data_IF_337019144261
#
_entry.id   IF_337019144261
#
_cell.length_a   1.000
_cell.length_b   1.000
_cell.length_c   1.000
_cell.angle_alpha   90.00
_cell.angle_beta   90.00
_cell.angle_gamma   90.00
#
_symmetry.space_group_name_H-M   'P 1'
#
loop_
_entity.id
_entity.type
_entity.pdbx_description
1 polymer ?
#
# COMPACT_ATOMS: atom_id res chain seq x y z
N UNK A 1 -68.86 57.68 -8.90
CA UNK A 1 -68.34 56.85 -9.01
C UNK A 1 -67.24 57.33 -9.06
N UNK A 2 -66.61 55.88 -8.32
CA UNK A 2 -64.79 55.46 -8.14
C UNK A 2 -64.88 54.78 -7.90
N UNK A 3 -64.24 53.35 -8.31
CA UNK A 3 -64.20 51.77 -7.97
C UNK A 3 -62.59 51.95 -7.76
N UNK A 4 -62.68 51.59 -6.95
CA UNK A 4 -60.16 51.40 -6.62
C UNK A 4 -60.80 49.93 -5.86
N UNK A 5 -60.03 48.72 -6.87
CA UNK A 5 -60.10 46.97 -6.84
C UNK A 5 -58.71 46.95 -5.67
N UNK A 6 -59.05 46.80 -4.90
CA UNK A 6 -57.67 45.81 -4.15
C UNK A 6 -57.36 44.51 -4.95
N UNK A 7 -56.32 44.80 -4.82
CA UNK A 7 -55.57 43.34 -5.55
C UNK A 7 -55.02 42.63 -4.34
N UNK A 8 -54.92 41.69 -3.73
CA UNK A 8 -54.27 41.05 -2.74
C UNK A 8 -53.58 40.08 -3.68
N UNK A 9 -52.39 40.64 -3.58
CA UNK A 9 -50.99 39.90 -3.33
C UNK A 9 -50.98 38.47 -2.32
N UNK A 10 -51.28 37.36 -2.59
CA UNK A 10 -51.52 35.77 -2.46
C UNK A 10 -49.85 35.56 -2.59
N UNK A 11 -48.78 35.86 -0.97
CA UNK A 11 -47.29 35.72 -1.44
C UNK A 11 -47.45 33.78 -0.80
N UNK A 12 -47.34 33.14 -1.42
CA UNK A 12 -46.95 31.71 -1.41
C UNK A 12 -46.22 31.50 -1.31
N UNK A 13 -45.01 31.10 0.34
CA UNK A 13 -43.82 30.80 0.82
C UNK A 13 -43.12 29.68 0.05
N UNK A 14 -42.89 30.05 -1.32
CA UNK A 14 -41.86 28.80 -1.41
C UNK A 14 -40.52 28.05 -0.28
N UNK A 15 -41.41 27.20 0.53
CA UNK A 15 -40.11 26.06 0.90
C UNK A 15 -38.67 25.31 0.61
N UNK A 16 -38.19 26.34 -0.06
CA UNK A 16 -37.02 25.34 -0.45
C UNK A 16 -36.46 24.18 0.90
N UNK A 17 -37.16 23.01 0.38
CA UNK A 17 -36.95 22.27 0.84
C UNK A 17 -35.21 21.74 0.91
N UNK A 18 -34.55 22.12 1.35
CA UNK A 18 -33.16 21.30 1.64
C UNK A 18 -33.07 19.77 2.12
N UNK A 19 -32.51 19.50 0.85
CA UNK A 19 -32.52 17.94 1.45
C UNK A 19 -31.68 18.15 2.00
N UNK A 20 -31.40 17.64 3.42
CA UNK A 20 -30.57 17.26 4.44
C UNK A 20 -30.32 16.07 4.05
N UNK A 21 -29.11 15.87 2.78
CA UNK A 21 -28.36 14.64 2.90
C UNK A 21 -28.02 13.57 4.36
N UNK A 22 -28.50 12.85 4.58
CA UNK A 22 -28.14 11.82 5.59
C UNK A 22 -26.18 11.82 5.03
N UNK A 23 -25.97 11.98 6.01
CA UNK A 23 -24.38 11.45 5.89
C UNK A 23 -24.00 10.04 5.24
N UNK A 24 -23.15 9.81 4.06
CA UNK A 24 -23.18 8.55 4.09
C UNK A 24 -22.82 7.63 5.30
N UNK A 25 -22.60 6.06 4.73
CA UNK A 25 -21.98 5.44 5.61
C UNK A 25 -20.39 5.92 5.81
N UNK A 26 -19.88 6.07 4.76
CA UNK A 26 -18.45 6.68 4.56
C UNK A 26 -18.11 8.00 5.02
N UNK A 27 -19.17 8.73 5.28
CA UNK A 27 -19.07 10.48 5.84
C UNK A 27 -19.13 10.03 7.45
N UNK A 28 -19.74 8.89 7.79
CA UNK A 28 -19.34 8.41 9.24
C UNK A 28 -18.53 8.30 9.82
N UNK A 29 -18.02 7.28 8.90
CA UNK A 29 -16.75 6.69 9.02
C UNK A 29 -15.27 7.49 9.39
N UNK A 30 -15.35 7.98 8.23
CA UNK A 30 -14.35 9.18 8.37
C UNK A 30 -14.65 10.15 9.20
N UNK A 31 -15.96 10.81 9.35
CA UNK A 31 -15.71 11.77 10.73
C UNK A 31 -16.00 10.71 11.95
N UNK A 32 -15.70 9.98 12.05
CA UNK A 32 -14.95 9.00 13.14
C UNK A 32 -13.77 8.97 13.05
N UNK A 33 -13.14 8.32 12.32
CA UNK A 33 -11.77 8.42 12.35
C UNK A 33 -10.51 9.47 12.39
N UNK A 34 -11.47 10.84 11.97
CA UNK A 34 -10.92 11.97 12.31
C UNK A 34 -11.10 12.65 13.15
N UNK A 35 -12.28 12.54 14.11
CA UNK A 35 -12.40 12.83 15.72
C UNK A 35 -11.45 11.99 16.93
N UNK A 36 -11.53 10.34 16.49
CA UNK A 36 -10.69 9.45 17.05
C UNK A 36 -8.97 10.09 16.76
N UNK A 37 -8.36 10.51 15.64
CA UNK A 37 -7.04 10.96 15.14
C UNK A 37 -7.12 12.10 16.47
N UNK A 38 -8.01 13.61 16.09
CA UNK A 38 -8.08 14.87 17.19
C UNK A 38 -8.02 14.24 18.45
N UNK A 39 -9.29 13.42 18.91
CA UNK A 39 -8.73 13.13 20.65
C UNK A 39 -7.42 12.40 20.77
N UNK A 40 -6.73 11.64 20.61
CA UNK A 40 -5.47 10.98 20.68
C UNK A 40 -3.75 11.96 20.24
N UNK A 41 -4.23 12.95 19.37
CA UNK A 41 -3.32 14.11 19.16
C UNK A 41 -3.32 14.94 20.30
N UNK A 42 -4.27 15.37 21.16
CA UNK A 42 -4.78 15.63 22.07
C UNK A 42 -4.44 15.45 23.55
N UNK A 43 -4.03 13.64 23.24
CA UNK A 43 -4.04 13.08 24.76
C UNK A 43 -2.29 12.76 24.64
N UNK A 44 -1.80 12.61 23.42
CA UNK A 44 -0.35 12.90 23.26
C UNK A 44 0.29 14.28 23.69
N UNK A 45 -0.54 15.42 23.27
CA UNK A 45 0.11 16.15 23.28
C UNK A 45 -0.03 17.00 25.05
N UNK A 46 -1.17 16.70 26.04
CA UNK A 46 -0.93 16.50 27.40
C UNK A 46 -0.20 15.33 28.15
N UNK A 47 0.45 14.90 27.26
CA UNK A 47 1.57 13.92 28.02
C UNK A 47 0.76 12.57 28.80
N UNK A 48 -0.26 12.07 28.23
CA UNK A 48 -1.14 11.29 28.39
C UNK A 48 -0.60 10.15 27.76
N UNK A 49 -0.11 8.84 28.02
CA UNK A 49 -0.05 8.01 27.68
C UNK A 49 0.10 6.59 28.52
N UNK A 50 0.30 5.56 27.96
CA UNK A 50 0.11 3.90 28.53
C UNK A 50 -0.95 3.22 28.58
N UNK A 51 -0.95 1.93 29.23
CA UNK A 51 -2.04 1.20 28.58
C UNK A 51 -3.39 1.19 28.62
N UNK A 52 -3.61 2.18 29.20
CA UNK A 52 -5.27 2.82 29.00
C UNK A 52 -5.45 3.99 28.03
N UNK A 53 -4.02 4.47 27.56
CA UNK A 53 -4.54 5.43 26.08
C UNK A 53 -4.72 4.47 25.06
N UNK A 54 -3.33 3.28 25.18
CA UNK A 54 -3.45 2.24 24.22
C UNK A 54 -4.81 1.51 23.65
N UNK A 55 -5.18 1.23 24.52
CA UNK A 55 -6.66 0.62 25.25
C UNK A 55 -7.80 1.22 24.38
N UNK A 56 -7.92 2.35 24.66
CA UNK A 56 -8.97 3.55 24.19
C UNK A 56 -8.59 3.35 22.79
N UNK A 57 -7.37 3.58 22.22
CA UNK A 57 -6.76 3.57 20.66
C UNK A 57 -7.35 2.36 20.18
N UNK A 58 -7.02 1.29 20.55
CA UNK A 58 -7.60 0.01 20.00
C UNK A 58 -8.88 -0.15 19.90
N UNK A 59 -9.59 0.20 20.89
CA UNK A 59 -11.07 0.38 21.03
C UNK A 59 -11.75 1.60 19.77
N UNK A 60 -11.29 2.47 19.30
CA UNK A 60 -11.43 3.19 18.45
C UNK A 60 -11.24 2.42 17.26
N UNK A 61 -10.32 1.67 17.21
CA UNK A 61 -9.85 1.22 15.87
C UNK A 61 -10.63 -0.22 15.64
N UNK A 62 -11.11 -0.73 16.64
CA UNK A 62 -12.30 -1.61 16.77
C UNK A 62 -13.73 -0.91 16.06
N UNK A 63 -14.43 -0.01 16.78
CA UNK A 63 -14.76 0.31 16.54
C UNK A 63 -15.14 1.12 15.17
N UNK A 64 -13.99 1.55 14.08
CA UNK A 64 -13.66 1.92 12.88
C UNK A 64 -13.88 0.43 11.94
N UNK A 65 -13.19 -0.54 12.41
CA UNK A 65 -13.76 -2.03 11.80
C UNK A 65 -14.67 -1.93 11.79
N UNK A 66 -15.91 -2.36 12.97
CA UNK A 66 -16.69 -2.58 12.78
C UNK A 66 -17.57 -1.65 11.27
N UNK A 67 -17.35 -0.59 11.45
CA UNK A 67 -18.02 0.21 10.43
C UNK A 67 -17.76 -0.20 9.05
N UNK A 68 -16.40 0.25 8.84
CA UNK A 68 -16.07 -0.86 7.29
C UNK A 68 -16.52 -2.45 7.18
N UNK A 69 -16.39 -3.02 7.97
CA UNK A 69 -17.29 -4.58 7.79
C UNK A 69 -18.30 -4.09 7.30
N UNK A 70 -19.53 -3.13 7.64
CA UNK A 70 -20.55 -2.60 7.49
C UNK A 70 -20.66 -2.16 6.10
N UNK A 71 -19.89 -1.48 5.46
CA UNK A 71 -19.45 -0.29 4.76
C UNK A 71 -19.16 -1.34 3.33
N UNK A 72 -18.11 -2.36 3.27
CA UNK A 72 -17.86 -3.13 2.39
C UNK A 72 -18.09 -4.70 2.10
N UNK A 73 -19.14 -5.00 3.45
CA UNK A 73 -20.10 -6.00 3.60
C UNK A 73 -18.80 -7.05 2.30
N UNK A 74 -18.04 -7.62 2.62
CA UNK A 74 -17.04 -8.64 2.20
C UNK A 74 -17.46 -10.16 2.86
N UNK A 75 -17.59 -10.50 2.03
CA UNK A 75 -17.82 -12.19 1.92
C UNK A 75 -16.16 -12.76 2.85
N UNK A 76 -16.30 -14.12 3.34
CA UNK A 76 -15.47 -14.78 4.15
C UNK A 76 -14.76 -15.50 2.50
N UNK A 77 -13.16 -15.75 2.73
CA UNK A 77 -12.52 -15.98 2.04
C UNK A 77 -11.56 -17.37 2.36
N UNK A 78 -12.12 -18.96 1.59
CA UNK A 78 -11.31 -19.67 1.63
C UNK A 78 -9.62 -19.16 1.95
N UNK A 79 -9.44 -20.31 3.62
CA UNK A 79 -7.84 -20.05 3.58
C UNK A 79 -7.46 -18.75 3.68
N UNK A 80 -8.18 -17.91 4.31
CA UNK A 80 -8.25 -16.71 4.95
C UNK A 80 -8.27 -16.42 6.43
N UNK A 81 -8.43 -15.87 7.38
CA UNK A 81 -8.80 -15.53 8.75
C UNK A 81 -9.76 -14.60 8.62
N UNK A 82 -10.35 -13.81 9.33
CA UNK A 82 -11.56 -12.66 9.85
C UNK A 82 -10.34 -11.57 9.89
N UNK A 83 -11.61 -10.52 8.83
CA UNK A 83 -11.09 -9.14 8.37
C UNK A 83 -10.47 -8.56 9.37
N UNK A 84 -9.57 -7.62 9.31
CA UNK A 84 -8.68 -6.63 10.63
C UNK A 84 -9.01 -5.23 9.54
N UNK A 85 -9.43 -4.15 10.66
CA UNK A 85 -8.60 -3.18 9.98
C UNK A 85 -7.42 -2.78 9.55
N UNK A 86 -7.27 -2.42 8.48
CA UNK A 86 -6.01 -1.97 7.69
C UNK A 86 -4.81 -0.64 8.65
N UNK A 87 -5.53 -0.54 9.35
CA UNK A 87 -5.21 1.00 10.15
C UNK A 87 -4.02 0.83 11.27
N UNK A 88 -2.87 0.53 11.14
CA UNK A 88 -2.03 0.28 12.73
C UNK A 88 -1.81 0.97 13.40
N UNK A 89 -2.35 2.10 13.24
CA UNK A 89 -1.92 2.85 14.73
C UNK A 89 -3.43 4.65 13.89
N UNK A 90 -3.70 5.00 15.09
CA UNK A 90 -4.60 6.53 14.90
C UNK A 90 -3.52 7.90 15.08
N UNK A 91 -2.29 7.44 15.93
CA UNK A 91 -1.22 8.30 16.39
C UNK A 91 -0.47 8.74 15.19
N UNK A 92 -0.79 10.36 14.65
CA UNK A 92 0.11 10.57 13.82
C UNK A 92 2.18 10.69 14.21
N UNK A 93 2.35 10.17 13.19
CA UNK A 93 4.15 10.15 13.52
C UNK A 93 4.19 8.66 13.50
N UNK A 94 3.38 8.02 14.15
CA UNK A 94 3.89 6.58 14.11
C UNK A 94 3.82 6.13 12.72
N UNK A 95 4.95 5.13 12.67
CA UNK A 95 5.08 4.42 11.54
C UNK A 95 3.83 3.78 10.37
N UNK A 96 2.72 3.05 11.44
CA UNK A 96 1.22 2.75 11.12
C UNK A 96 0.76 3.67 10.84
N UNK A 97 0.32 4.88 10.77
CA UNK A 97 -0.25 6.13 10.45
C UNK A 97 -0.61 6.77 9.11
N UNK A 98 -1.82 6.37 8.66
CA UNK A 98 -2.32 7.25 7.62
C UNK A 98 -2.36 6.22 6.01
N UNK A 99 -2.02 5.11 6.69
CA UNK A 99 -2.65 3.56 6.19
C UNK A 99 -4.06 3.32 5.48
N UNK A 100 -4.23 2.59 4.18
CA UNK A 100 -5.35 3.26 3.31
C UNK A 100 -6.72 2.37 4.28
N UNK A 101 -7.66 3.40 4.69
CA UNK A 101 -8.63 2.72 5.05
C UNK A 101 -9.56 1.89 4.42
N UNK A 102 -9.34 0.36 5.05
CA UNK A 102 -10.08 -0.78 4.76
C UNK A 102 -10.15 -1.76 5.31
N UNK A 103 -10.32 -2.97 4.57
CA UNK A 103 -10.27 -4.34 5.47
C UNK A 103 -9.31 -5.27 4.68
N UNK A 104 -8.49 -5.43 5.89
CA UNK A 104 -7.32 -6.72 5.46
C UNK A 104 -7.42 -7.93 5.77
N UNK A 105 -7.55 -9.12 4.72
CA UNK A 105 -7.87 -10.43 4.88
C UNK A 105 -6.15 -10.92 4.94
N UNK A 106 -6.32 -11.76 5.90
CA UNK A 106 -4.30 -12.48 6.18
C UNK A 106 -4.61 -13.91 6.37
N UNK A 107 -3.71 -14.51 4.91
CA UNK A 107 -3.73 -15.71 4.97
C UNK A 107 -3.84 -16.58 6.40
N UNK A 108 -4.22 -17.86 6.53
CA UNK A 108 -4.59 -18.97 7.78
C UNK A 108 -3.11 -19.50 8.02
N UNK A 109 -2.02 -19.83 6.99
CA UNK A 109 -0.96 -20.37 7.01
C UNK A 109 0.17 -19.38 6.74
N UNK A 110 1.34 -19.72 7.04
CA UNK A 110 2.39 -19.60 6.43
C UNK A 110 3.03 -20.01 5.15
N UNK A 111 3.88 -19.98 4.12
CA UNK A 111 4.55 -20.00 2.96
C UNK A 111 4.89 -21.30 2.76
N UNK A 112 5.43 -21.96 4.26
CA UNK A 112 5.48 -23.50 4.47
C UNK A 112 4.72 -24.06 4.95
N UNK A 113 3.24 -23.82 4.93
CA UNK A 113 2.52 -24.49 5.59
C UNK A 113 1.91 -24.35 7.25
N UNK A 114 2.90 -23.68 7.63
CA UNK A 114 2.66 -23.44 8.88
C UNK A 114 1.97 -22.36 9.82
N UNK A 115 1.44 -22.03 10.90
CA UNK A 115 0.23 -21.66 11.53
C UNK A 115 0.93 -20.64 11.43
N UNK A 116 0.06 -19.34 11.52
CA UNK A 116 0.37 -18.07 12.07
C UNK A 116 0.66 -18.15 13.08
N UNK A 117 1.76 -17.20 13.79
CA UNK A 117 2.09 -16.60 14.98
C UNK A 117 2.90 -18.04 15.67
N UNK A 118 2.53 -18.75 15.15
CA UNK A 118 3.85 -19.94 15.69
C UNK A 118 5.64 -19.34 15.55
N UNK A 119 6.38 -20.05 16.61
CA UNK A 119 7.26 -19.27 16.54
C UNK A 119 8.79 -20.52 15.94
N UNK A 120 9.34 -19.80 14.70
CA UNK A 120 10.37 -20.73 14.20
C UNK A 120 11.26 -20.96 15.31
N UNK A 121 12.15 -21.99 14.58
CA UNK A 121 13.88 -22.29 15.41
C UNK A 121 15.13 -21.14 15.30
N UNK A 122 14.66 -20.35 14.48
CA UNK A 122 15.66 -18.86 14.00
C UNK A 122 15.06 -17.82 15.35
N UNK A 123 13.59 -18.53 15.59
CA UNK A 123 12.82 -17.22 16.79
C UNK A 123 12.02 -16.17 15.81
N UNK A 124 12.16 -16.25 14.68
CA UNK A 124 10.84 -15.64 14.11
C UNK A 124 9.47 -16.10 13.99
N UNK A 125 8.51 -15.40 14.13
CA UNK A 125 6.82 -15.83 13.96
C UNK A 125 6.62 -16.27 12.56
N UNK A 126 5.75 -17.18 12.12
CA UNK A 126 5.03 -17.50 11.11
C UNK A 126 4.16 -16.51 10.52
N UNK A 127 4.63 -15.78 9.82
CA UNK A 127 3.97 -14.90 9.05
C UNK A 127 2.69 -15.35 8.15
N UNK A 128 1.75 -14.35 7.86
CA UNK A 128 0.94 -14.76 6.45
C UNK A 128 1.63 -15.12 5.36
N UNK A 129 1.04 -15.92 4.80
CA UNK A 129 2.09 -16.01 3.08
C UNK A 129 1.42 -14.70 2.68
N UNK A 130 0.28 -14.61 2.48
CA UNK A 130 -0.63 -13.55 1.49
C UNK A 130 -1.85 -12.48 2.28
N UNK A 131 -2.22 -12.02 1.88
CA UNK A 131 -2.80 -10.52 2.46
C UNK A 131 -3.84 -10.18 1.37
N UNK A 132 -4.85 -10.06 1.60
CA UNK A 132 -6.08 -9.37 0.85
C UNK A 132 -6.73 -7.60 1.28
N UNK A 133 -6.11 -6.83 0.67
CA UNK A 133 -6.64 -5.65 1.60
C UNK A 133 -7.89 -5.01 0.46
N UNK A 134 -9.11 -4.81 0.91
CA UNK A 134 -10.29 -4.21 0.11
C UNK A 134 -10.49 -2.66 1.05
N UNK A 135 -10.93 -2.08 -0.08
CA UNK A 135 -11.50 -0.81 0.41
C UNK A 135 -12.62 0.03 -0.72
N UNK A 136 -12.80 0.81 -0.48
CA UNK A 136 -13.87 1.61 -1.92
C UNK A 136 -13.17 2.58 -2.37
N UNK A 137 -14.08 2.42 -4.01
CA UNK A 137 -13.12 3.78 -4.67
C UNK A 137 -12.97 5.63 -4.39
N UNK A 138 -14.05 5.68 -3.58
CA UNK A 138 -14.19 7.05 -2.99
C UNK A 138 -13.55 6.86 -1.68
N UNK A 139 -13.27 5.97 -0.77
CA UNK A 139 -12.21 5.87 0.24
C UNK A 139 -10.67 6.30 -0.49
N UNK A 140 -10.19 5.38 -1.29
CA UNK A 140 -9.53 5.35 -2.27
C UNK A 140 -8.73 6.66 -2.36
N UNK A 141 -10.34 7.58 -3.57
CA UNK A 141 -10.00 8.37 -3.58
C UNK A 141 -9.44 9.73 -2.81
N UNK A 142 -10.28 9.67 -1.81
CA UNK A 142 -10.19 10.34 -0.48
C UNK A 142 -8.85 10.32 -0.04
N UNK A 143 -7.79 8.66 0.39
CA UNK A 143 -6.83 8.41 0.90
C UNK A 143 -5.62 9.03 -0.18
N UNK A 144 -5.82 8.93 -1.63
CA UNK A 144 -4.73 9.89 -2.38
C UNK A 144 -4.87 11.56 -2.41
N UNK A 145 -5.76 11.99 -1.88
CA UNK A 145 -5.93 13.35 -1.68
C UNK A 145 -5.35 13.56 -0.46
N UNK A 146 -5.31 13.43 0.76
CA UNK A 146 -4.67 13.71 1.82
C UNK A 146 -3.32 12.86 1.56
N UNK A 147 -3.07 12.22 1.05
CA UNK A 147 -1.34 11.42 0.65
C UNK A 147 -0.88 12.27 -0.47
N UNK A 148 -1.35 13.77 -0.79
CA UNK A 148 -0.77 13.97 -2.08
C UNK A 148 0.73 14.85 -2.27
N UNK A 149 0.76 15.48 -0.28
CA UNK A 149 2.29 16.01 -0.36
C UNK A 149 2.47 15.30 1.41
N UNK A 150 2.99 13.85 1.35
CA UNK A 150 3.10 13.09 2.41
C UNK A 150 4.28 12.89 3.17
N UNK A 151 5.44 12.75 1.98
CA UNK A 151 6.54 12.64 2.23
C UNK A 151 7.68 14.02 1.62
N UNK A 152 8.93 13.59 2.40
CA UNK A 152 9.55 15.00 2.23
C UNK A 152 10.30 15.26 1.13
N UNK A 153 10.51 16.92 1.16
CA UNK A 153 11.10 17.33 0.00
C UNK A 153 12.44 16.04 -0.85
N UNK A 154 11.78 15.91 -1.78
CA UNK A 154 13.19 14.89 -2.41
C UNK A 154 12.47 13.56 -3.09
N UNK A 155 11.68 13.22 -1.92
CA UNK A 155 10.83 12.09 -2.23
C UNK A 155 9.25 12.10 -2.94
N UNK A 156 9.18 11.20 -4.07
CA UNK A 156 8.13 11.29 -4.56
C UNK A 156 6.62 10.88 -3.93
N UNK A 157 6.11 11.52 -4.06
CA UNK A 157 4.47 11.27 -3.67
C UNK A 157 3.74 10.64 -4.13
N UNK A 158 2.54 9.94 -3.46
CA UNK A 158 1.99 9.06 -4.76
C UNK A 158 1.12 9.91 -5.80
N UNK A 159 0.82 9.64 -6.76
CA UNK A 159 0.28 10.02 -7.61
C UNK A 159 -1.13 10.54 -7.82
N UNK A 160 -2.37 11.12 -7.89
CA UNK A 160 -3.51 11.71 -7.64
C UNK A 160 -4.29 11.30 -8.44
N UNK A 161 -3.77 10.59 -9.95
CA UNK A 161 -4.53 9.84 -10.54
C UNK A 161 -4.38 7.92 -10.51
N UNK A 162 -5.76 7.64 -10.29
CA UNK A 162 -5.74 6.50 -10.16
C UNK A 162 -4.78 5.43 -10.62
N UNK A 163 -5.05 5.46 -11.70
CA UNK A 163 -4.21 3.83 -12.77
C UNK A 163 -2.20 4.75 -12.72
N UNK A 164 -2.08 6.01 -12.43
CA UNK A 164 -0.37 6.39 -12.14
C UNK A 164 -0.22 6.16 -10.33
N UNK A 165 -1.27 6.22 -9.87
CA UNK A 165 -0.91 5.85 -8.35
C UNK A 165 -0.78 3.79 -8.24
N UNK A 166 -1.95 3.34 -8.82
CA UNK A 166 -1.26 2.25 -8.67
C UNK A 166 -0.56 1.45 -9.47
N UNK A 167 0.03 1.78 -10.57
CA UNK A 167 1.70 2.01 -10.56
C UNK A 167 2.31 2.15 -10.03
N UNK A 168 2.35 3.06 -8.96
CA UNK A 168 3.98 3.81 -8.23
C UNK A 168 4.08 2.42 -6.89
N UNK A 169 4.98 2.58 -6.83
CA UNK A 169 5.33 1.37 -5.85
C UNK A 169 5.16 2.03 -4.31
N UNK A 170 5.70 3.00 -4.45
CA UNK A 170 5.33 4.05 -3.43
C UNK A 170 3.68 3.83 -2.64
N UNK A 171 3.03 3.56 -3.43
CA UNK A 171 1.30 3.58 -2.97
C UNK A 171 1.56 2.45 -2.14
N UNK A 172 1.98 1.16 -1.98
CA UNK A 172 1.99 -0.24 -1.50
C UNK A 172 2.79 0.06 0.20
N UNK A 173 4.06 0.49 -0.43
CA UNK A 173 4.82 1.11 0.81
C UNK A 173 3.69 1.93 1.51
N UNK A 174 3.85 3.09 1.62
CA UNK A 174 2.50 3.87 2.39
C UNK A 174 1.19 3.26 2.92
N UNK A 175 0.44 2.81 1.84
CA UNK A 175 -0.82 2.30 2.05
C UNK A 175 -1.03 1.16 3.23
N UNK A 176 -0.06 0.12 3.21
CA UNK A 176 0.24 -1.03 3.86
C UNK A 176 1.56 -1.48 4.48
N UNK A 177 2.62 -0.95 3.95
CA UNK A 177 3.67 -1.41 4.40
C UNK A 177 4.34 -0.40 6.01
N UNK A 178 4.26 -1.02 7.10
CA UNK A 178 4.79 -0.38 7.71
C UNK A 178 6.38 -0.52 8.44
N UNK A 179 6.81 -1.74 7.77
CA UNK A 179 8.67 -2.00 8.03
C UNK A 179 9.82 -2.03 7.31
N UNK A 180 8.53 -1.70 5.87
CA UNK A 180 9.87 -1.75 4.41
C UNK A 180 9.14 -1.59 3.32
N UNK A 181 10.12 -0.66 2.32
CA UNK A 181 9.89 0.21 1.13
C UNK A 181 9.40 -1.49 0.27
N UNK A 182 8.40 -0.95 -0.82
CA UNK A 182 7.63 -1.84 -1.24
C UNK A 182 8.68 -1.65 -3.03
N UNK A 183 9.09 -2.67 -3.27
CA UNK A 183 9.88 -2.29 -4.48
C UNK A 183 9.09 -3.30 -6.16
N UNK A 184 8.82 -2.53 -7.08
CA UNK A 184 8.65 -2.80 -8.08
C UNK A 184 10.30 -3.79 -9.60
N UNK A 185 10.19 -4.61 -9.30
CA UNK A 185 11.04 -5.20 -10.63
C UNK A 185 10.18 -5.49 -11.84
N UNK A 186 9.34 -5.94 -11.86
CA UNK A 186 8.70 -5.81 -13.25
C UNK A 186 7.20 -5.88 -13.30
N UNK A 187 6.45 -5.40 -14.52
CA UNK A 187 4.94 -6.00 -14.22
C UNK A 187 4.62 -6.94 -14.75
N UNK A 188 3.53 -8.30 -14.42
CA UNK A 188 3.33 -8.77 -14.47
C UNK A 188 2.26 -9.09 -15.14
N UNK A 189 2.02 -9.74 -16.40
CA UNK A 189 1.04 -10.16 -17.24
C UNK A 189 -0.44 -10.66 -16.92
N UNK A 190 -1.12 -9.84 -15.95
CA UNK A 190 -2.20 -10.05 -15.18
C UNK A 190 -3.07 -10.74 -16.58
N UNK A 191 -3.99 -11.26 -16.71
CA UNK A 191 -5.41 -11.41 -17.26
C UNK A 191 -6.02 -10.39 -16.48
N UNK A 192 -7.27 -9.57 -17.18
CA UNK A 192 -8.07 -8.57 -16.62
C UNK A 192 -9.09 -9.94 -16.18
N UNK A 193 -9.70 -9.89 -14.88
CA UNK A 193 -11.02 -10.17 -14.53
C UNK A 193 -12.21 -9.70 -15.21
N UNK A 194 -12.91 -10.52 -15.75
CA UNK A 194 -14.28 -9.83 -16.51
C UNK A 194 -15.14 -9.20 -15.52
N UNK A 195 -15.62 -9.00 -14.26
CA UNK A 195 -16.01 -7.76 -13.68
C UNK A 195 -15.12 -6.58 -12.90
N UNK A 196 -13.94 -6.93 -13.38
CA UNK A 196 -13.03 -5.99 -12.62
C UNK A 196 -12.81 -4.94 -14.48
N UNK A 197 -13.26 -3.68 -13.78
CA UNK A 197 -12.96 -2.32 -15.02
C UNK A 197 -11.07 -2.22 -14.90
N UNK A 198 -10.38 -2.93 -14.29
CA UNK A 198 -9.23 -2.57 -13.71
C UNK A 198 -8.54 -3.97 -13.61
N UNK A 199 -7.48 -3.90 -13.70
CA UNK A 199 -6.37 -5.21 -13.23
C UNK A 199 -4.77 -4.57 -13.38
N UNK A 200 -3.71 -4.89 -12.80
CA UNK A 200 -2.43 -4.70 -12.61
C UNK A 200 -1.72 -5.39 -11.76
N UNK A 201 -0.72 -5.88 -11.97
CA UNK A 201 0.35 -6.59 -11.44
C UNK A 201 1.79 -6.26 -11.09
N UNK A 202 2.37 -7.03 -10.62
CA UNK A 202 3.73 -6.88 -10.61
C UNK A 202 4.51 -7.88 -9.47
N UNK A 203 5.55 -7.82 -9.77
CA UNK A 203 6.52 -8.91 -9.60
C UNK A 203 7.26 -7.80 -8.57
N UNK A 204 7.16 -8.14 -7.10
CA UNK A 204 8.15 -7.27 -5.91
C UNK A 204 8.57 -7.95 -4.95
N UNK A 205 9.54 -7.27 -4.20
CA UNK A 205 10.04 -7.23 -2.99
C UNK A 205 10.33 -6.33 -1.66
N UNK A 206 10.73 -6.12 -1.07
CA UNK A 206 10.93 -5.51 0.50
C UNK A 206 12.18 -4.93 0.80
N UNK A 207 12.90 -4.36 0.87
CA UNK A 207 13.62 -3.26 1.65
C UNK A 207 13.76 -2.41 2.29
N UNK A 208 14.57 -2.02 3.60
CA UNK A 208 14.77 -0.99 4.08
C UNK A 208 16.47 -0.49 3.48
N UNK A 209 17.10 -1.09 3.00
CA UNK A 209 18.12 -0.51 2.62
C UNK A 209 18.55 -0.25 0.97
N UNK A 210 19.20 -1.34 0.54
CA UNK A 210 19.45 -1.87 -0.96
C UNK A 210 18.44 -2.62 -1.72
N UNK A 211 18.18 -2.34 -3.13
CA UNK A 211 17.30 -3.16 -3.41
C UNK A 211 17.76 -4.93 -3.54
N UNK A 212 16.52 -5.83 -3.93
CA UNK A 212 16.77 -7.12 -3.33
C UNK A 212 17.42 -7.66 -4.87
N UNK A 213 18.00 -8.86 -4.42
CA UNK A 213 18.59 -9.48 -6.18
C UNK A 213 17.82 -10.19 -6.88
N UNK A 214 16.75 -10.71 -5.40
CA UNK A 214 15.78 -11.62 -6.16
C UNK A 214 14.44 -10.65 -5.83
N UNK A 215 13.28 -11.26 -6.86
CA UNK A 215 11.71 -11.18 -6.47
C UNK A 215 11.44 -11.84 -5.43
N UNK A 216 10.50 -11.70 -4.36
CA UNK A 216 9.99 -12.94 -3.71
C UNK A 216 8.25 -12.75 -3.44
N UNK A 217 8.07 -11.98 -3.83
CA UNK A 217 6.63 -11.35 -3.68
C UNK A 217 6.13 -10.98 -5.02
N UNK A 218 4.46 -10.96 -5.11
CA UNK A 218 3.36 -10.47 -6.33
C UNK A 218 3.06 -9.51 -5.63
N UNK A 219 2.41 -8.72 -6.46
CA UNK A 219 1.25 -7.99 -6.16
C UNK A 219 -0.12 -7.68 -7.04
N UNK A 220 -0.95 -7.51 -6.94
CA UNK A 220 -2.36 -7.66 -8.18
C UNK A 220 -3.55 -6.97 -7.63
N UNK A 221 -3.51 -5.86 -7.66
CA UNK A 221 -5.01 -5.00 -7.96
C UNK A 221 -5.97 -5.15 -8.81
N UNK A 222 -6.97 -4.80 -8.46
CA UNK A 222 -8.36 -5.02 -9.43
C UNK A 222 -8.95 -4.06 -9.07
N UNK A 223 -9.77 -3.40 -9.38
CA UNK A 223 -11.15 -2.61 -9.50
C UNK A 223 -12.32 -2.98 -10.31
N UNK A 224 -13.44 -4.06 -9.07
CA UNK A 224 -14.48 -4.51 -9.38
C UNK A 224 -15.11 -4.01 -8.38
N UNK A 225 -16.86 -4.11 -8.52
CA UNK A 225 -18.04 -3.87 -7.66
C UNK A 225 -17.69 -2.48 -6.94
N UNK A 226 -17.39 -1.12 -7.70
CA UNK A 226 -17.39 -0.48 -7.16
C UNK A 226 -16.06 -0.28 -5.50
N UNK A 227 -14.82 -1.10 -5.73
CA UNK A 227 -13.80 -1.68 -4.35
C UNK A 227 -12.99 -2.08 -5.29
N UNK A 228 -11.72 -1.18 -4.84
CA UNK A 228 -10.19 -1.94 -4.78
C UNK A 228 -10.07 -2.80 -4.34
N UNK A 229 -9.07 -4.00 -4.57
CA UNK A 229 -8.77 -5.10 -4.29
C UNK A 229 -7.48 -4.95 -4.43
N UNK A 230 -6.42 -5.08 -3.38
CA UNK A 230 -5.05 -4.93 -3.41
C UNK A 230 -4.49 -6.85 -2.82
N UNK A 231 -4.45 -7.41 -3.62
CA UNK A 231 -3.51 -9.11 -2.96
C UNK A 231 -2.15 -9.05 -3.31
N UNK A 232 -1.70 -9.35 -2.06
CA UNK A 232 0.29 -8.98 -1.99
C UNK A 232 0.43 -10.76 -1.32
N UNK A 233 1.68 -11.44 -1.59
CA UNK A 233 2.15 -12.66 -0.70
C UNK A 233 2.99 -12.89 -1.64
N UNK A 234 4.20 -13.86 -0.97
CA UNK A 234 5.26 -14.32 -1.09
C UNK A 234 4.95 -15.04 -2.36
N UNK A 235 6.18 -15.77 -2.90
CA UNK A 235 5.78 -16.69 -4.22
C UNK A 235 7.10 -17.16 -3.99
N UNK A 236 6.98 -18.76 -4.48
CA UNK A 236 7.63 -19.84 -4.61
C UNK A 236 7.43 -20.23 -5.93
N UNK A 237 9.02 -20.72 -6.76
CA UNK A 237 10.42 -19.99 -6.58
C UNK A 237 10.77 -18.25 -6.74
N UNK A 238 11.24 -18.29 -6.15
CA UNK A 238 11.47 -16.70 -6.20
C UNK A 238 12.22 -16.36 -7.59
N UNK A 239 11.97 -15.39 -7.95
CA UNK A 239 12.56 -14.77 -9.50
C UNK A 239 13.68 -14.25 -9.45
N UNK A 240 14.60 -14.61 -9.95
CA UNK A 240 16.16 -14.33 -10.03
C UNK A 240 16.58 -14.25 -11.21
N UNK A 241 17.32 -12.62 -11.81
CA UNK A 241 18.24 -13.36 -12.99
C UNK A 241 20.10 -13.52 -13.01
N UNK A 242 20.23 -13.93 -12.67
CA UNK A 242 21.88 -14.37 -12.15
C UNK A 242 22.90 -13.40 -13.42
N UNK A 243 23.04 -13.34 -14.23
CA UNK A 243 23.27 -12.58 -14.98
C UNK A 243 23.60 -10.56 -15.09
N UNK A 244 22.24 -10.94 -14.46
CA UNK A 244 21.82 -9.52 -13.41
C UNK A 244 22.38 -8.72 -12.24
N UNK A 245 22.72 -9.71 -11.40
CA UNK A 245 23.30 -9.82 -10.33
C UNK A 245 24.37 -9.99 -10.74
N UNK A 246 25.15 -10.52 -11.04
CA UNK A 246 26.82 -10.37 -11.57
C UNK A 246 27.37 -8.88 -12.48
N UNK A 247 26.31 -8.26 -12.94
CA UNK A 247 26.48 -6.56 -12.98
C UNK A 247 26.63 -5.86 -12.47
N UNK A 248 25.25 -6.07 -11.13
CA UNK A 248 25.80 -5.35 -10.29
C UNK A 248 26.89 -5.36 -9.46
N UNK A 249 27.44 -7.03 -9.14
CA UNK A 249 28.66 -7.04 -8.66
C UNK A 249 29.72 -6.62 -9.23
N UNK A 250 29.74 -6.23 -10.55
CA UNK A 250 31.02 -5.76 -11.16
C UNK A 250 31.50 -4.06 -11.01
N UNK A 251 30.13 -3.58 -11.25
CA UNK A 251 29.93 -2.02 -10.50
C UNK A 251 30.47 -1.71 -9.04
N UNK A 252 30.10 -3.04 -8.08
CA UNK A 252 30.08 -2.70 -6.35
C UNK A 252 31.86 -3.25 -6.74
N UNK A 253 32.34 -3.78 -7.36
CA UNK A 253 33.92 -4.24 -7.33
C UNK A 253 34.94 -2.78 -7.90
N UNK A 254 33.87 -2.07 -8.65
CA UNK A 254 34.54 -1.29 -9.17
C UNK A 254 34.68 0.20 -8.31
N UNK A 255 33.43 0.23 -7.22
CA UNK A 255 33.25 1.14 -6.16
C UNK A 255 34.31 1.06 -5.08
N UNK A 256 34.48 -0.21 -4.73
CA UNK A 256 35.40 -0.77 -3.85
C UNK A 256 36.67 -0.52 -3.95
N UNK A 257 37.02 -0.87 -4.87
CA UNK A 257 38.58 -0.71 -5.94
C UNK A 257 38.45 0.84 -5.71
N UNK A 258 37.91 1.61 -6.40
CA UNK A 258 37.91 3.64 -5.96
C UNK A 258 37.88 3.83 -4.91
N UNK A 259 36.96 3.25 -3.79
CA UNK A 259 37.17 3.51 -2.12
C UNK A 259 38.66 3.43 -1.72
N UNK A 260 39.32 2.02 -2.18
CA UNK A 260 40.37 1.58 -1.34
C UNK A 260 41.80 2.70 -2.19
N UNK A 261 40.96 2.96 -3.36
CA UNK A 261 42.38 3.60 -3.79
C UNK A 261 42.54 5.14 -3.42
N UNK A 262 41.13 6.09 -2.70
CA UNK A 262 40.82 6.77 -2.15
C UNK A 262 41.82 6.86 -0.86
N UNK A 263 41.48 5.72 -0.08
CA UNK A 263 42.04 5.21 1.63
C UNK A 263 43.26 5.55 1.53
N UNK A 264 44.06 4.89 0.12
CA UNK A 264 45.61 4.47 -0.01
C UNK A 264 45.75 5.60 -0.47
N UNK A 265 45.44 6.86 -0.88
CA UNK A 265 45.86 8.29 -0.90
C UNK A 265 46.68 8.06 -2.52
N UNK A 266 46.09 7.18 -3.13
CA UNK A 266 46.51 6.85 -4.85
C UNK A 266 45.50 7.74 -5.52
N UNK A 267 44.61 8.26 -5.09
CA UNK A 267 43.66 9.21 -6.10
C UNK A 267 43.25 10.23 -4.86
N UNK A 268 43.04 11.66 -5.35
CA UNK A 268 42.78 12.41 -4.33
C UNK A 268 41.14 12.26 -4.45
N UNK A 269 40.52 13.09 -3.44
CA UNK A 269 38.75 13.13 -3.63
C UNK A 269 38.45 13.52 -4.29
N UNK A 270 38.49 14.83 -4.82
CA UNK A 270 38.41 15.55 -6.42
C UNK A 270 38.49 14.37 -7.46
N UNK A 271 39.36 13.37 -8.04
CA UNK A 271 39.35 12.22 -8.92
C UNK A 271 38.41 11.63 -8.10
N UNK A 272 38.47 10.72 -6.82
CA UNK A 272 37.00 9.59 -6.66
C UNK A 272 35.61 10.44 -7.00
N UNK A 273 35.32 11.84 -6.35
CA UNK A 273 34.36 12.24 -6.79
C UNK A 273 33.79 12.37 -8.54
N UNK A 274 35.00 11.97 -9.62
CA UNK A 274 34.61 12.50 -10.66
C UNK A 274 34.43 11.10 -11.16
N UNK A 275 34.50 10.14 -10.31
CA UNK A 275 34.48 8.53 -10.89
C UNK A 275 32.97 8.61 -11.30
N UNK A 276 31.56 9.27 -10.75
CA UNK A 276 30.52 9.39 -10.20
C UNK A 276 30.33 8.03 -8.93
N UNK A 277 29.20 7.81 -8.55
CA UNK A 277 28.78 6.84 -7.79
C UNK A 277 28.40 5.64 -8.79
N UNK A 278 29.68 4.46 -8.73
CA UNK A 278 29.36 3.42 -9.17
C UNK A 278 28.23 2.20 -8.43
N UNK A 279 28.32 2.29 -6.97
CA UNK A 279 26.77 1.65 -6.93
C UNK A 279 26.01 1.95 -6.90
N UNK A 280 25.38 3.47 -7.51
CA UNK A 280 24.22 3.72 -8.09
C UNK A 280 24.17 3.34 -9.57
N UNK A 281 25.06 3.40 -10.15
CA UNK A 281 24.95 2.78 -11.40
C UNK A 281 25.07 1.22 -11.99
N UNK A 282 25.35 0.78 -10.81
CA UNK A 282 25.34 -0.91 -10.72
C UNK A 282 23.66 -1.18 -10.17
N UNK A 283 23.06 -0.62 -9.59
CA UNK A 283 21.82 -0.56 -9.31
C UNK A 283 20.41 -0.20 -10.07
N UNK A 284 21.32 0.97 -10.85
CA UNK A 284 20.79 1.25 -12.02
C UNK A 284 20.49 0.26 -13.17
N UNK A 285 22.09 -0.63 -13.68
CA UNK A 285 22.16 -1.75 -14.26
C UNK A 285 21.14 -2.39 -14.03
N UNK A 286 21.62 -3.24 -12.76
CA UNK A 286 20.92 -4.49 -12.52
C UNK A 286 19.20 -4.42 -12.65
N UNK A 287 18.77 -2.95 -11.96
CA UNK A 287 17.27 -2.57 -12.44
C UNK A 287 16.64 -2.67 -14.00
N UNK A 288 17.33 -2.40 -14.78
CA UNK A 288 17.53 -2.26 -16.53
C UNK A 288 17.36 -3.86 -17.12
N UNK A 289 18.49 -4.37 -16.60
CA UNK A 289 18.80 -6.11 -17.18
C UNK A 289 17.53 -6.80 -16.52
N UNK A 290 17.51 -6.60 -14.99
CA UNK A 290 16.02 -7.57 -14.48
C UNK A 290 14.87 -7.17 -15.37
N UNK A 291 14.64 -5.79 -15.46
CA UNK A 291 13.29 -5.64 -16.49
C UNK A 291 12.97 -6.45 -18.00
N UNK A 292 14.27 -6.25 -17.96
CA UNK A 292 14.31 -6.86 -19.95
C UNK A 292 14.50 -8.71 -19.88
N UNK A 293 14.92 -9.19 -18.96
CA UNK A 293 15.11 -10.67 -18.45
C UNK A 293 14.57 -11.33 -17.71
N UNK A 294 14.00 -10.92 -16.73
CA UNK A 294 12.55 -11.22 -15.76
C UNK A 294 12.18 -12.30 -16.57
N UNK A 295 11.34 -11.21 -17.45
CA UNK A 295 10.15 -11.87 -18.41
C UNK A 295 10.59 -13.85 -18.84
N UNK A 296 11.83 -14.06 -19.20
CA UNK A 296 12.53 -15.27 -20.14
C UNK A 296 12.89 -16.31 -18.83
N UNK A 297 12.81 -15.83 -17.70
CA UNK A 297 12.93 -16.88 -16.23
C UNK A 297 12.00 -17.32 -16.15
N UNK A 298 11.65 -19.14 -16.17
CA UNK A 298 10.61 -19.57 -16.05
C UNK A 298 9.56 -19.16 -14.44
N UNK A 299 10.60 -18.69 -13.84
CA UNK A 299 9.78 -18.30 -11.79
C UNK A 299 8.99 -17.08 -12.60
N UNK A 300 9.23 -16.47 -13.44
CA UNK A 300 8.43 -15.86 -13.88
C UNK A 300 6.75 -15.90 -14.29
N UNK A 301 7.03 -16.68 -15.66
CA UNK A 301 5.71 -17.47 -15.58
C UNK A 301 4.73 -17.80 -14.64
N UNK A 302 5.66 -18.88 -13.54
CA UNK A 302 4.85 -19.18 -11.96
C UNK A 302 4.53 -18.08 -11.28
N UNK A 303 5.03 -16.85 -11.04
CA UNK A 303 4.59 -15.89 -9.90
C UNK A 303 3.60 -15.17 -11.04
N UNK A 304 3.38 -14.73 -11.95
CA UNK A 304 2.26 -14.64 -12.76
C UNK A 304 1.22 -15.12 -12.65
N UNK A 305 1.20 -16.53 -12.70
CA UNK A 305 0.33 -17.49 -12.05
C UNK A 305 -0.31 -17.46 -10.84
N UNK A 306 0.86 -17.20 -9.77
CA UNK A 306 0.64 -16.93 -8.81
C UNK A 306 -0.18 -15.88 -8.23
N UNK A 307 0.32 -14.39 -9.27
CA UNK A 307 -0.32 -13.15 -8.54
C UNK A 307 -1.85 -13.45 -9.25
N UNK A 308 -2.01 -14.17 -10.67
CA UNK A 308 -3.65 -14.34 -11.19
C UNK A 308 -4.20 -15.04 -10.07
N UNK A 309 -4.47 -16.34 -9.47
CA UNK A 309 -4.91 -17.12 -9.01
C UNK A 309 -5.21 -16.52 -7.16
N UNK A 310 -4.16 -15.33 -7.05
CA UNK A 310 -4.22 -14.23 -5.75
C UNK A 310 -5.12 -13.22 -5.86
N UNK A 311 -5.48 -12.44 -6.91
CA UNK A 311 -6.29 -12.24 -7.85
C UNK A 311 -8.21 -12.55 -7.59
N UNK A 312 -7.64 -13.38 -8.04
CA UNK A 312 -9.01 -14.13 -8.16
C UNK A 312 -9.52 -14.08 -7.05
N UNK A 313 -8.81 -14.75 -5.89
CA UNK A 313 -9.42 -15.14 -4.82
C UNK A 313 -9.69 -13.89 -3.89
N UNK A 314 -8.64 -12.50 -3.78
CA UNK A 314 -9.34 -11.41 -3.53
C UNK A 314 -10.69 -10.94 -4.09
N UNK A 315 -11.00 -11.38 -5.28
CA UNK A 315 -12.53 -10.32 -6.13
C UNK A 315 -13.36 -11.61 -5.58
N UNK A 316 -13.26 -12.94 -5.27
CA UNK A 316 -14.27 -13.63 -4.72
C UNK A 316 -14.53 -14.90 -5.60
N UNK A 317 -13.38 -15.31 -6.70
CA UNK A 317 -13.20 -15.99 -7.58
C UNK A 317 -12.95 -17.73 -6.92
#
# INVERSE_FOLDING_TARGET
MHFIVRLALVLSPILVLSTAHAASPEDRYIAARDAAIAKFAKLEKDGKTGEAVDKAEAAARADLKTQLTSILSEPARPGYGPAQINLDTLYKGDMGFGMLDGLRFDAETGRDGGKIGDKRPDGSFVEPKAHILVTTEPLFARWLREHKAWWDKGTKNVPQQVDAALKFEGLYTQAISTDAAVINFNDLPLAKPAQASYAYGFLAGRTQDSFPDAADEVFAVAIANGKLYIAYGEIAPTVQVPACTAIRADFNKKADEAAEKLDKKQITRKAYDKLGDFRQQGEDAFKRCFTERAPQQPAFAEATRQAQALLETAIGK
#
